data_IF_169147072292
#
_entry.id   IF_169147072292
#
_cell.length_a   1.000
_cell.length_b   1.000
_cell.length_c   1.000
_cell.angle_alpha   90.00
_cell.angle_beta   90.00
_cell.angle_gamma   90.00
#
_symmetry.space_group_name_H-M   'P 1'
#
loop_
_entity.id
_entity.type
_entity.pdbx_description
1 polymer ?
#
# COMPACT_ATOMS: atom_id res chain seq x y z
N UNK A 1 11.01 26.38 -42.03
CA UNK A 1 10.09 25.71 -41.60
C UNK A 1 10.47 23.83 -41.08
N UNK A 2 9.84 24.08 -40.11
CA UNK A 2 10.30 22.77 -39.44
C UNK A 2 9.24 21.67 -39.80
N UNK A 3 9.64 20.50 -40.17
CA UNK A 3 8.73 19.71 -40.81
C UNK A 3 8.09 19.08 -39.49
N UNK A 4 6.76 19.17 -39.25
CA UNK A 4 6.05 18.34 -38.02
C UNK A 4 6.11 17.04 -38.33
N UNK A 5 7.21 16.68 -37.22
CA UNK A 5 7.41 15.00 -37.32
C UNK A 5 5.77 14.41 -37.23
N UNK A 6 5.51 13.70 -38.02
CA UNK A 6 3.82 12.85 -38.12
C UNK A 6 4.39 12.01 -36.52
N UNK A 7 3.54 11.88 -35.89
CA UNK A 7 3.66 11.10 -34.97
C UNK A 7 3.08 9.48 -35.53
N UNK A 8 4.23 8.54 -35.60
CA UNK A 8 3.89 7.42 -36.25
C UNK A 8 2.50 6.68 -35.33
N UNK A 9 1.68 6.87 -35.86
CA UNK A 9 0.48 6.33 -35.47
C UNK A 9 0.45 4.57 -36.03
N UNK A 10 1.31 3.78 -35.24
CA UNK A 10 1.50 2.33 -35.37
C UNK A 10 -0.16 1.98 -34.96
N UNK A 11 -0.81 1.25 -35.66
CA UNK A 11 -2.40 0.79 -35.79
C UNK A 11 -1.74 -0.91 -34.80
N UNK A 12 -2.34 -0.54 -33.53
CA UNK A 12 -2.30 -1.69 -32.73
C UNK A 12 -3.64 -2.64 -33.04
N UNK A 13 -3.19 -4.01 -32.45
CA UNK A 13 -4.24 -5.00 -32.78
C UNK A 13 -5.62 -4.49 -31.80
N UNK A 14 -6.83 -5.33 -32.09
CA UNK A 14 -7.86 -4.95 -31.22
C UNK A 14 -8.20 -5.56 -30.20
N UNK A 15 -8.69 -5.32 -28.71
CA UNK A 15 -8.65 -5.67 -28.03
C UNK A 15 -9.23 -6.67 -28.02
N UNK A 16 -8.82 -7.63 -27.14
CA UNK A 16 -9.89 -9.07 -26.55
C UNK A 16 -11.27 -8.83 -26.23
N UNK A 17 -12.33 -9.74 -27.38
CA UNK A 17 -13.66 -9.90 -26.69
C UNK A 17 -13.65 -10.51 -25.41
N UNK A 18 -14.83 -9.78 -24.58
CA UNK A 18 -15.81 -10.82 -23.13
C UNK A 18 -15.27 -11.96 -23.67
N UNK A 19 -15.71 -12.52 -25.09
CA UNK A 19 -15.67 -13.89 -25.23
C UNK A 19 -14.79 -14.45 -24.98
N UNK A 20 -13.47 -13.84 -26.08
CA UNK A 20 -12.00 -14.48 -25.67
C UNK A 20 -11.33 -14.13 -24.52
N UNK A 21 -11.66 -13.08 -24.00
CA UNK A 21 -11.67 -12.93 -22.30
C UNK A 21 -11.79 -14.05 -21.66
N UNK A 22 -12.83 -14.56 -21.65
CA UNK A 22 -13.72 -15.63 -20.87
C UNK A 22 -13.00 -17.34 -21.18
N UNK A 23 -12.78 -17.28 -22.66
CA UNK A 23 -12.54 -18.71 -22.67
C UNK A 23 -10.88 -18.70 -22.26
N UNK A 24 -10.29 -17.83 -22.66
CA UNK A 24 -8.75 -17.50 -22.18
C UNK A 24 -8.64 -17.80 -20.74
N UNK A 25 -9.84 -17.40 -20.17
CA UNK A 25 -9.74 -17.60 -18.40
C UNK A 25 -9.95 -18.89 -18.30
N UNK A 26 -10.91 -19.23 -19.14
CA UNK A 26 -11.66 -20.65 -18.71
C UNK A 26 -12.31 -20.35 -17.03
N UNK A 27 -13.31 -19.12 -17.67
CA UNK A 27 -13.54 -18.71 -16.48
C UNK A 27 -14.73 -19.48 -15.75
N UNK A 28 -15.46 -20.92 -15.90
CA UNK A 28 -15.93 -22.03 -15.45
C UNK A 28 -15.55 -22.27 -14.26
N UNK A 29 -13.96 -22.63 -13.83
CA UNK A 29 -13.48 -23.23 -12.89
C UNK A 29 -12.46 -22.46 -11.91
N UNK A 30 -11.95 -21.13 -12.54
CA UNK A 30 -10.91 -20.59 -11.22
C UNK A 30 -11.26 -19.39 -10.83
N UNK A 31 -11.40 -18.85 -9.74
CA UNK A 31 -11.44 -17.61 -8.83
C UNK A 31 -9.82 -16.77 -8.75
N UNK A 32 -8.68 -17.47 -9.30
CA UNK A 32 -7.46 -17.69 -8.26
C UNK A 32 -7.18 -16.17 -8.29
N UNK A 33 -7.40 -15.24 -9.64
CA UNK A 33 -6.24 -14.33 -9.15
C UNK A 33 -7.04 -12.91 -8.91
N UNK A 34 -8.36 -13.13 -9.18
CA UNK A 34 -9.18 -11.56 -8.55
C UNK A 34 -9.03 -10.55 -9.88
N UNK A 35 -9.01 -10.94 -11.04
CA UNK A 35 -8.62 -9.92 -11.53
C UNK A 35 -9.71 -9.29 -12.02
N UNK A 36 -10.33 -7.90 -12.19
CA UNK A 36 -11.24 -7.23 -13.26
C UNK A 36 -10.47 -6.25 -14.20
N UNK A 37 -11.12 -6.58 -15.31
CA UNK A 37 -10.63 -5.88 -16.63
C UNK A 37 -11.26 -4.61 -17.06
N UNK A 38 -10.37 -3.93 -17.37
CA UNK A 38 -10.96 -2.60 -18.29
C UNK A 38 -11.02 -2.22 -19.79
N UNK A 39 -11.89 -2.71 -20.38
CA UNK A 39 -12.19 -2.50 -21.76
C UNK A 39 -12.43 -1.35 -22.93
N UNK A 40 -13.25 -0.99 -21.35
CA UNK A 40 -12.96 0.48 -22.37
C UNK A 40 -12.80 1.50 -22.28
N UNK A 41 -11.99 1.53 -24.11
CA UNK A 41 -10.31 2.67 -24.06
C UNK A 41 -10.65 3.84 -24.10
N UNK A 42 -12.57 4.65 -23.74
CA UNK A 42 -12.24 5.89 -23.20
C UNK A 42 -12.06 6.18 -21.74
N UNK A 43 -12.43 4.34 -20.97
CA UNK A 43 -11.80 4.90 -19.29
C UNK A 43 -10.72 4.39 -19.52
N UNK A 44 -9.94 3.47 -19.86
CA UNK A 44 -7.97 3.79 -20.29
C UNK A 44 -7.34 4.84 -20.31
N UNK A 45 -8.25 5.67 -21.58
CA UNK A 45 -7.36 6.92 -21.82
C UNK A 45 -7.98 8.29 -20.86
N UNK A 46 -9.25 8.05 -20.20
CA UNK A 46 -8.98 8.85 -18.44
C UNK A 46 -8.23 8.65 -17.77
N UNK A 47 -7.60 7.23 -17.53
CA UNK A 47 -6.59 7.09 -16.42
C UNK A 47 -5.52 7.44 -16.83
N UNK A 48 -5.35 7.27 -18.05
CA UNK A 48 -3.86 7.72 -18.68
C UNK A 48 -3.68 9.17 -18.09
N UNK A 49 -4.88 9.76 -18.69
CA UNK A 49 -4.76 11.44 -18.92
C UNK A 49 -4.49 12.22 -17.13
N UNK A 50 -4.84 11.14 -16.15
CA UNK A 50 -4.66 11.34 -14.69
C UNK A 50 -3.00 10.98 -14.57
N UNK A 51 -2.49 10.70 -15.25
CA UNK A 51 -1.11 10.14 -14.63
C UNK A 51 -0.27 11.30 -15.51
N UNK A 52 -0.57 12.29 -15.84
CA UNK A 52 -0.02 13.30 -16.76
C UNK A 52 -0.03 13.60 -18.50
N UNK A 53 1.72 14.08 -18.70
CA UNK A 53 1.90 14.10 -19.78
C UNK A 53 2.69 12.86 -19.63
N UNK A 54 2.22 11.97 -20.94
CA UNK A 54 3.11 10.90 -21.01
C UNK A 54 4.14 11.16 -22.49
N UNK A 55 3.87 12.20 -23.08
CA UNK A 55 4.66 12.70 -24.29
C UNK A 55 6.40 12.56 -23.46
N UNK A 56 6.95 11.16 -24.37
CA UNK A 56 8.79 11.05 -24.17
C UNK A 56 8.85 10.57 -22.88
N UNK A 57 7.80 9.94 -22.41
CA UNK A 57 8.00 9.78 -20.72
C UNK A 57 8.22 8.24 -20.64
N UNK A 58 8.67 7.71 -19.36
CA UNK A 58 8.89 6.61 -19.18
C UNK A 58 8.29 5.86 -18.49
N UNK A 59 7.22 4.86 -18.75
CA UNK A 59 6.57 4.69 -18.41
C UNK A 59 6.39 2.93 -18.03
N UNK A 60 6.04 2.62 -16.32
CA UNK A 60 5.69 1.00 -15.83
C UNK A 60 4.27 1.17 -15.59
N UNK A 61 3.90 0.44 -16.69
CA UNK A 61 2.41 -0.61 -16.20
C UNK A 61 2.92 -1.66 -15.72
N UNK A 62 1.65 -1.90 -14.44
CA UNK A 62 1.65 -3.02 -13.69
C UNK A 62 0.32 -3.65 -14.03
N UNK A 63 0.42 -5.01 -14.14
CA UNK A 63 -0.30 -6.10 -14.80
C UNK A 63 -1.08 -5.67 -15.51
N UNK A 64 -0.53 -5.31 -16.82
CA UNK A 64 -1.22 -4.96 -18.02
C UNK A 64 -2.54 -5.88 -18.51
N UNK A 65 -2.64 -7.55 -18.03
CA UNK A 65 -3.74 -8.20 -18.32
C UNK A 65 -3.83 -8.15 -20.13
N UNK A 66 -5.25 -7.98 -20.59
CA UNK A 66 -5.51 -7.78 -21.74
C UNK A 66 -4.72 -6.74 -22.60
N UNK A 67 -4.65 -5.76 -21.91
CA UNK A 67 -3.74 -4.92 -22.25
C UNK A 67 -4.27 -3.24 -22.78
N UNK A 68 -5.66 -3.08 -22.00
CA UNK A 68 -6.24 -2.00 -22.18
C UNK A 68 -5.63 -0.54 -21.85
N UNK A 69 -5.18 -0.46 -20.46
CA UNK A 69 -4.24 0.30 -19.91
C UNK A 69 -2.82 0.65 -20.92
N UNK A 70 -2.35 -0.52 -21.50
CA UNK A 70 -0.92 -0.49 -22.25
C UNK A 70 -1.22 0.33 -23.97
N UNK A 71 -2.55 0.35 -24.29
CA UNK A 71 -2.92 0.60 -25.63
C UNK A 71 -2.79 2.29 -25.26
N UNK A 72 -3.85 2.53 -23.90
CA UNK A 72 -4.26 3.89 -23.51
C UNK A 72 -2.28 4.43 -23.77
N UNK A 73 -1.91 3.88 -23.05
CA UNK A 73 -0.50 4.60 -23.18
C UNK A 73 0.46 4.77 -24.14
N UNK A 74 0.85 3.99 -24.65
CA UNK A 74 1.20 3.73 -26.21
C UNK A 74 0.54 5.16 -26.81
N UNK A 75 -0.67 5.19 -27.26
CA UNK A 75 -1.20 6.22 -27.92
C UNK A 75 -0.99 7.28 -26.98
N UNK A 76 -0.74 8.18 -25.98
CA UNK A 76 -0.30 8.63 -25.07
C UNK A 76 1.35 9.22 -25.21
N UNK A 77 1.73 8.44 -25.94
CA UNK A 77 3.21 8.85 -26.83
C UNK A 77 4.03 8.52 -25.92
N UNK A 78 4.27 7.48 -24.73
CA UNK A 78 5.26 7.45 -23.89
C UNK A 78 6.43 6.91 -24.79
N UNK A 79 7.74 6.85 -24.42
CA UNK A 79 8.94 6.91 -25.30
C UNK A 79 9.71 5.19 -24.87
N UNK A 80 9.12 4.59 -23.63
CA UNK A 80 9.77 3.41 -23.55
C UNK A 80 8.21 3.09 -22.26
N UNK A 81 7.44 1.88 -22.55
CA UNK A 81 6.40 1.06 -21.46
C UNK A 81 7.42 -0.01 -21.08
N UNK A 82 7.77 -0.43 -20.10
CA UNK A 82 7.50 -1.80 -19.14
C UNK A 82 6.48 -2.09 -18.56
N UNK A 83 5.82 -2.75 -19.05
CA UNK A 83 4.39 -3.76 -18.24
C UNK A 83 5.32 -4.89 -17.65
N UNK A 84 4.86 -5.51 -16.37
CA UNK A 84 5.20 -6.35 -15.51
C UNK A 84 3.64 -6.99 -15.54
N UNK A 85 3.75 -8.23 -16.08
CA UNK A 85 2.65 -9.07 -16.12
C UNK A 85 3.04 -10.47 -15.84
N UNK A 86 2.14 -11.02 -14.59
CA UNK A 86 2.19 -12.47 -14.06
C UNK A 86 1.78 -13.47 -14.64
N UNK A 87 0.37 -13.02 -15.08
CA UNK A 87 0.03 -14.34 -15.80
C UNK A 87 0.44 -14.43 -17.30
N UNK A 88 1.09 -15.43 -17.38
CA UNK A 88 1.50 -16.36 -18.92
C UNK A 88 0.67 -16.35 -19.59
N UNK A 89 -1.26 -16.46 -19.60
CA UNK A 89 -2.00 -16.01 -20.18
C UNK A 89 -2.01 -14.90 -21.29
N UNK A 90 -1.54 -13.99 -21.00
CA UNK A 90 -1.37 -12.96 -21.10
C UNK A 90 -0.54 -12.48 -22.36
N UNK A 91 0.33 -12.91 -22.31
CA UNK A 91 1.86 -12.77 -22.74
C UNK A 91 1.78 -12.77 -24.32
N UNK A 92 1.38 -14.01 -24.93
CA UNK A 92 1.30 -14.19 -26.34
C UNK A 92 0.51 -12.46 -26.94
N UNK A 93 -0.78 -11.61 -26.38
CA UNK A 93 -1.63 -10.93 -26.53
C UNK A 93 -0.30 -9.31 -26.56
N UNK A 94 0.31 -9.48 -25.24
CA UNK A 94 1.09 -8.40 -24.73
C UNK A 94 2.26 -8.60 -25.74
N UNK A 95 2.84 -9.45 -26.70
CA UNK A 95 3.93 -9.91 -27.53
C UNK A 95 3.30 -9.27 -28.73
N UNK A 96 2.01 -9.45 -29.48
CA UNK A 96 1.28 -8.71 -30.50
C UNK A 96 1.54 -7.28 -30.38
N UNK A 97 1.13 -6.48 -29.10
CA UNK A 97 1.27 -5.28 -28.81
C UNK A 97 2.76 -5.21 -28.83
N UNK A 98 3.51 -5.42 -28.70
CA UNK A 98 5.28 -4.82 -28.26
C UNK A 98 5.60 -4.52 -30.15
N UNK A 99 4.98 -6.36 -30.94
CA UNK A 99 5.12 -6.13 -32.27
C UNK A 99 5.01 -4.93 -33.34
N UNK A 100 3.58 -4.29 -33.00
CA UNK A 100 2.39 -3.21 -33.46
C UNK A 100 3.18 -2.06 -33.27
N UNK A 101 4.14 -1.90 -31.89
CA UNK A 101 4.72 -0.67 -31.16
C UNK A 101 6.05 -0.89 -31.15
N UNK A 102 6.92 -1.16 -32.14
CA UNK A 102 8.39 -1.24 -32.22
C UNK A 102 9.48 -0.25 -31.19
N UNK A 103 10.09 -0.90 -30.44
CA UNK A 103 10.83 -0.30 -29.52
C UNK A 103 10.09 0.56 -28.82
N UNK A 104 8.89 0.49 -28.40
CA UNK A 104 8.41 1.47 -27.62
C UNK A 104 7.63 0.90 -26.45
N UNK A 105 7.69 -0.58 -26.42
CA UNK A 105 6.94 -1.65 -25.54
C UNK A 105 8.01 -2.67 -25.13
N UNK A 106 8.23 -3.34 -23.74
CA UNK A 106 9.15 -4.05 -23.59
C UNK A 106 8.26 -5.02 -22.40
N UNK A 107 8.57 -6.38 -22.19
CA UNK A 107 7.52 -6.83 -21.68
C UNK A 107 8.40 -8.01 -20.70
N UNK A 108 8.19 -7.51 -19.30
CA UNK A 108 8.53 -8.15 -18.15
C UNK A 108 7.37 -9.68 -17.89
N UNK A 109 7.46 -10.84 -17.97
CA UNK A 109 6.73 -11.59 -17.52
C UNK A 109 7.30 -11.97 -15.89
N UNK A 110 6.44 -11.86 -14.56
CA UNK A 110 7.13 -11.62 -12.94
C UNK A 110 6.05 -11.25 -12.09
N UNK A 111 5.72 -11.40 -11.17
CA UNK A 111 5.23 -10.58 -10.08
C UNK A 111 6.12 -9.09 -9.66
N UNK A 112 5.01 -8.87 -9.79
CA UNK A 112 5.61 -6.92 -9.22
C UNK A 112 5.73 -6.60 -7.93
N UNK A 113 5.04 -7.58 -6.74
CA UNK A 113 5.47 -7.76 -5.33
C UNK A 113 6.79 -7.86 -5.63
N UNK A 114 7.71 -8.21 -6.18
CA UNK A 114 9.00 -8.81 -6.05
C UNK A 114 10.17 -8.10 -7.10
N UNK A 115 9.45 -7.63 -8.30
CA UNK A 115 10.15 -7.17 -9.35
C UNK A 115 11.35 -6.37 -8.62
N UNK A 116 11.95 -5.93 -9.13
CA UNK A 116 13.09 -4.72 -9.38
C UNK A 116 12.76 -3.78 -10.25
N UNK A 117 11.86 -2.29 -10.03
CA UNK A 117 12.39 -1.54 -10.93
C UNK A 117 13.52 -0.60 -10.39
N UNK A 118 14.38 -0.83 -9.92
CA UNK A 118 15.68 -0.12 -10.08
C UNK A 118 16.64 -0.26 -11.20
N UNK A 119 16.41 -1.19 -11.79
CA UNK A 119 16.65 -1.76 -12.84
C UNK A 119 16.04 -1.78 -14.32
N UNK A 120 14.78 -1.11 -14.04
CA UNK A 120 13.97 -1.20 -15.29
C UNK A 120 13.60 0.28 -16.34
N UNK A 121 14.56 0.66 -15.85
CA UNK A 121 15.14 1.90 -17.02
C UNK A 121 16.01 2.66 -16.90
N UNK A 122 16.51 3.10 -17.79
CA UNK A 122 17.82 3.92 -18.29
C UNK A 122 18.40 5.27 -16.96
N UNK A 123 19.69 4.93 -15.63
CA UNK A 123 19.79 5.51 -14.76
C UNK A 123 19.99 7.20 -15.73
N UNK A 124 19.93 7.55 -16.58
CA UNK A 124 20.04 8.87 -17.02
C UNK A 124 18.61 9.35 -16.94
N UNK A 125 17.31 8.58 -16.75
CA UNK A 125 16.07 9.19 -16.66
C UNK A 125 15.99 9.76 -14.81
N UNK A 126 16.60 9.35 -14.02
CA UNK A 126 16.92 9.73 -12.76
C UNK A 126 16.68 11.55 -12.84
N UNK A 127 16.19 11.95 -11.48
CA UNK A 127 16.51 13.10 -11.36
C UNK A 127 16.49 12.96 -9.70
N UNK A 128 17.05 14.13 -9.31
CA UNK A 128 17.41 14.24 -7.62
C UNK A 128 16.03 14.63 -7.18
N UNK A 129 15.97 14.45 -6.27
CA UNK A 129 14.96 14.34 -4.96
C UNK A 129 14.36 15.34 -4.80
N UNK A 130 14.62 16.24 -4.70
CA UNK A 130 14.42 17.54 -4.97
C UNK A 130 14.19 18.79 -6.10
N UNK A 131 15.03 18.35 -7.27
CA UNK A 131 14.13 18.69 -8.80
C UNK A 131 12.61 18.14 -8.80
N UNK A 132 12.51 18.71 -9.99
CA UNK A 132 11.01 18.51 -10.49
C UNK A 132 10.63 16.88 -10.47
N UNK A 133 9.88 16.19 -10.19
CA UNK A 133 9.80 14.93 -10.62
C UNK A 133 9.61 14.59 -11.77
N UNK A 134 10.91 13.24 -12.00
CA UNK A 134 11.29 12.90 -13.48
C UNK A 134 10.09 12.36 -14.10
N UNK A 135 10.25 12.51 -15.60
CA UNK A 135 9.13 12.05 -16.55
C UNK A 135 9.05 10.53 -16.70
N UNK A 136 8.80 10.43 -15.46
CA UNK A 136 8.39 8.67 -15.03
C UNK A 136 7.25 8.35 -14.42
N UNK A 137 6.52 7.21 -14.73
CA UNK A 137 5.08 6.97 -14.32
C UNK A 137 5.05 5.53 -13.85
N UNK A 138 4.41 5.21 -12.94
CA UNK A 138 3.73 3.71 -12.72
C UNK A 138 2.44 4.28 -12.84
N UNK A 139 2.06 3.37 -13.73
CA UNK A 139 0.30 3.23 -14.22
C UNK A 139 -0.32 1.84 -13.54
N UNK A 140 -1.25 1.70 -13.47
CA UNK A 140 -1.77 -0.19 -13.02
C UNK A 140 -3.64 0.12 -12.48
N UNK A 141 -3.96 -0.80 -13.44
CA UNK A 141 -5.10 -1.24 -12.90
C UNK A 141 -5.44 -2.74 -12.46
N UNK A 142 -5.14 -2.88 -10.96
CA UNK A 142 -4.40 -3.49 -10.20
C UNK A 142 -5.40 -4.92 -9.50
N UNK A 143 -5.29 -6.00 -9.15
CA UNK A 143 -6.03 -6.67 -8.22
C UNK A 143 -6.13 -6.07 -7.05
N UNK A 144 -7.03 -6.16 -6.33
CA UNK A 144 -7.15 -5.68 -4.82
C UNK A 144 -6.14 -6.31 -4.15
N UNK A 145 -6.39 -7.13 -4.63
CA UNK A 145 -5.37 -8.18 -2.98
C UNK A 145 -4.18 -7.77 -3.00
N UNK A 146 -3.79 -7.17 -4.56
CA UNK A 146 -2.18 -6.98 -4.62
C UNK A 146 -1.94 -5.52 -4.52
N UNK A 147 -3.34 -4.63 -4.52
CA UNK A 147 -2.76 -3.09 -4.78
C UNK A 147 -2.82 -2.65 -3.41
N UNK A 148 -2.52 -3.03 -2.74
CA UNK A 148 -3.15 -2.36 -0.87
C UNK A 148 -1.85 -2.65 -0.92
N UNK A 149 -1.22 -3.60 -0.07
CA UNK A 149 0.52 -4.21 0.09
C UNK A 149 1.20 -3.42 -0.77
N UNK A 150 1.46 -3.34 -2.41
CA UNK A 150 1.80 -2.94 -3.06
C UNK A 150 1.81 -1.27 -2.89
N UNK A 151 1.13 -0.84 -2.87
CA UNK A 151 1.35 0.66 -2.39
C UNK A 151 1.94 0.95 -0.89
N UNK A 152 1.79 -0.11 -0.14
CA UNK A 152 2.77 0.15 1.28
C UNK A 152 3.57 0.09 1.22
N UNK A 153 4.26 -1.40 0.28
CA UNK A 153 5.54 -1.42 -0.17
C UNK A 153 6.37 -0.53 -0.97
N UNK A 154 5.57 0.77 -1.85
CA UNK A 154 6.24 1.45 -2.51
C UNK A 154 5.64 2.75 -1.54
N UNK A 155 4.88 3.06 -0.46
CA UNK A 155 5.33 4.02 0.19
C UNK A 155 6.74 4.08 1.60
N UNK A 156 6.81 2.33 1.72
CA UNK A 156 8.28 2.24 2.68
C UNK A 156 9.40 2.46 1.42
N UNK A 157 9.12 1.73 0.41
CA UNK A 157 9.92 2.20 -0.66
C UNK A 157 10.79 4.06 -0.90
N UNK A 158 9.50 4.64 -1.12
CA UNK A 158 9.68 6.07 -1.31
C UNK A 158 10.22 6.98 -0.01
N UNK A 159 9.79 6.24 1.52
CA UNK A 159 10.71 6.68 2.39
C UNK A 159 12.25 6.55 2.18
N UNK A 160 12.65 5.57 1.63
CA UNK A 160 14.23 5.15 1.64
C UNK A 160 14.38 5.66 0.58
N UNK A 161 13.71 6.30 -0.11
CA UNK A 161 14.46 6.60 -1.63
C UNK A 161 14.75 5.34 -2.51
N UNK A 162 14.26 4.16 -2.40
CA UNK A 162 14.85 3.09 -3.20
C UNK A 162 13.81 2.60 -4.04
N UNK A 163 13.99 1.40 -5.33
CA UNK A 163 13.01 1.09 -5.52
C UNK A 163 13.15 1.82 -6.95
N UNK A 164 11.60 1.73 -7.45
CA UNK A 164 11.24 2.89 -8.21
C UNK A 164 11.44 4.34 -8.22
N UNK A 165 11.66 4.73 -6.79
CA UNK A 165 11.72 5.92 -6.26
C UNK A 165 13.30 6.59 -6.25
N UNK A 166 14.16 5.66 -6.72
CA UNK A 166 15.85 6.31 -6.89
C UNK A 166 16.08 7.15 -8.04
N UNK A 167 14.88 7.25 -9.52
CA UNK A 167 14.43 7.99 -10.50
C UNK A 167 13.62 9.40 -9.70
N UNK A 168 13.99 9.49 -8.79
CA UNK A 168 13.39 10.74 -8.00
C UNK A 168 11.53 10.43 -7.92
N UNK A 169 11.11 11.42 -7.39
CA UNK A 169 9.55 11.49 -7.29
C UNK A 169 8.94 10.59 -7.99
N UNK A 170 9.00 9.72 -8.52
CA UNK A 170 7.97 9.34 -9.43
C UNK A 170 6.98 8.80 -8.83
N UNK A 171 5.83 9.50 -10.27
CA UNK A 171 4.75 9.34 -9.91
C UNK A 171 3.72 8.27 -10.07
N UNK A 172 2.49 8.12 -9.06
CA UNK A 172 1.79 7.02 -9.07
C UNK A 172 0.36 7.16 -9.96
N UNK A 173 -0.43 6.18 -10.40
CA UNK A 173 -1.82 6.43 -10.71
C UNK A 173 -2.22 4.77 -10.72
N UNK A 174 -3.10 4.31 -9.64
CA UNK A 174 -3.45 3.47 -9.66
C UNK A 174 -4.99 3.22 -9.02
N UNK A 175 -5.59 1.86 -9.50
CA UNK A 175 -6.67 1.91 -8.78
C UNK A 175 -7.02 0.69 -8.04
N UNK A 176 -7.71 1.22 -6.96
CA UNK A 176 -7.98 0.48 -5.74
C UNK A 176 -9.73 0.66 -5.81
N UNK A 177 -10.48 -0.60 -4.82
CA UNK A 177 -11.74 -0.75 -3.99
C UNK A 177 -11.87 0.66 -3.45
N UNK A 178 -13.32 1.71 -3.88
CA UNK A 178 -13.38 2.71 -3.80
C UNK A 178 -12.98 3.10 -2.36
N UNK A 179 -14.03 2.14 -1.52
CA UNK A 179 -13.44 2.58 -0.12
C UNK A 179 -11.51 3.11 0.54
N UNK A 180 -10.91 2.06 0.02
CA UNK A 180 -9.36 2.14 -0.18
C UNK A 180 -8.87 3.50 -0.30
N UNK A 181 -9.43 3.87 -1.89
CA UNK A 181 -9.19 5.28 -2.50
C UNK A 181 -9.58 6.28 -1.63
N UNK A 182 -10.96 6.18 -0.99
CA UNK A 182 -11.27 7.15 -0.06
C UNK A 182 -10.69 6.97 1.28
N UNK A 183 -10.44 6.01 1.62
CA UNK A 183 -9.16 6.17 3.13
C UNK A 183 -7.86 7.02 2.55
N UNK A 184 -7.49 6.37 1.33
CA UNK A 184 -6.41 7.09 0.97
C UNK A 184 -6.21 8.87 1.15
N UNK A 185 -7.11 8.83 0.33
CA UNK A 185 -7.59 10.47 0.30
C UNK A 185 -8.16 11.04 1.82
N UNK A 186 -8.28 10.22 3.25
CA UNK A 186 -9.56 11.06 4.07
C UNK A 186 -8.35 12.09 4.69
N UNK A 187 -9.17 13.13 4.61
CA UNK A 187 -8.49 14.32 5.69
C UNK A 187 -8.64 14.00 7.50
N UNK A 188 -8.26 15.02 8.32
CA UNK A 188 -8.23 15.04 9.72
C UNK A 188 -10.18 15.03 9.85
N UNK A 189 -10.24 14.00 10.92
CA UNK A 189 -11.86 14.57 11.30
C UNK A 189 -13.07 13.20 10.56
N UNK A 190 -12.07 12.90 9.03
CA UNK A 190 -12.93 12.58 8.55
C UNK A 190 -13.42 10.52 8.88
N UNK A 191 -14.59 10.09 8.93
CA UNK A 191 -14.72 9.06 9.03
C UNK A 191 -14.17 8.16 8.37
N UNK A 192 -13.66 7.98 7.04
CA UNK A 192 -12.52 7.31 6.15
C UNK A 192 -11.33 7.33 6.78
N UNK A 193 -10.98 8.26 7.82
CA UNK A 193 -9.34 8.41 8.05
C UNK A 193 -8.84 6.80 8.82
N UNK A 194 -8.13 6.67 8.51
CA UNK A 194 -7.26 4.87 9.12
C UNK A 194 -5.87 5.57 8.72
N UNK A 195 -5.04 4.05 9.24
CA UNK A 195 -3.64 4.02 9.02
C UNK A 195 -2.98 4.49 7.70
N UNK A 196 -4.16 4.28 7.09
CA UNK A 196 -3.16 4.42 5.43
C UNK A 196 -3.24 5.89 4.65
N UNK A 197 -4.21 6.66 5.25
CA UNK A 197 -4.87 7.70 4.97
C UNK A 197 -3.15 8.43 5.50
N UNK A 198 -2.95 8.32 6.71
CA UNK A 198 -1.69 8.87 7.20
C UNK A 198 -0.39 8.48 6.66
N UNK A 199 -0.31 7.20 6.02
CA UNK A 199 1.21 6.52 5.77
C UNK A 199 1.32 6.98 4.44
N UNK A 200 0.42 7.20 3.72
CA UNK A 200 -0.16 8.00 2.32
C UNK A 200 0.35 9.37 2.16
N UNK A 201 -0.45 10.08 2.99
CA UNK A 201 -0.55 11.73 3.22
C UNK A 201 0.90 12.28 3.54
N UNK A 202 1.76 11.47 4.47
CA UNK A 202 3.07 12.06 5.28
C UNK A 202 4.13 12.17 3.88
N UNK A 203 4.23 11.29 3.01
CA UNK A 203 4.76 11.16 1.89
C UNK A 203 4.54 11.53 1.04
N UNK A 204 3.55 11.51 0.20
CA UNK A 204 3.05 12.21 -0.81
C UNK A 204 1.52 13.23 -0.58
N UNK A 205 1.52 14.18 -2.09
CA UNK A 205 -0.17 14.38 -2.46
C UNK A 205 -0.68 13.29 -3.21
N UNK A 206 -1.87 13.22 -2.21
CA UNK A 206 -2.80 12.12 -2.80
C UNK A 206 -4.19 12.44 -3.30
N UNK A 207 -4.33 12.28 -4.64
CA UNK A 207 -5.47 12.99 -4.99
C UNK A 207 -6.54 11.28 -6.13
N UNK A 208 -7.68 11.47 -5.14
CA UNK A 208 -9.08 10.98 -5.56
C UNK A 208 -9.65 11.21 -6.94
N UNK A 209 -8.65 11.06 -7.88
CA UNK A 209 -9.09 11.56 -9.20
C UNK A 209 -10.35 11.23 -9.87
N UNK A 210 -11.30 9.96 -9.50
CA UNK A 210 -12.39 9.83 -10.21
C UNK A 210 -12.92 8.50 -9.47
N UNK A 211 -14.09 7.85 -9.85
CA UNK A 211 -14.66 6.67 -9.88
C UNK A 211 -15.35 6.02 -10.47
N UNK A 212 -14.22 4.84 -10.97
CA UNK A 212 -15.31 4.17 -12.36
C UNK A 212 -16.06 3.08 -11.35
N UNK A 213 -17.63 3.00 -12.35
CA UNK A 213 -18.47 2.27 -11.70
C UNK A 213 -17.89 0.80 -11.92
N UNK A 214 -18.74 -0.28 -10.83
CA UNK A 214 -18.28 -1.48 -10.91
C UNK A 214 -18.33 -2.02 -12.40
N UNK A 215 -19.56 -1.75 -12.96
CA UNK A 215 -20.39 -2.94 -14.19
C UNK A 215 -19.40 -2.21 -15.46
N UNK A 216 -18.24 -1.64 -15.55
CA UNK A 216 -17.32 -0.85 -16.99
C UNK A 216 -16.59 -1.96 -16.50
N UNK A 217 -15.97 -2.85 -15.24
CA UNK A 217 -15.09 -3.64 -15.63
C UNK A 217 -15.58 -5.46 -15.82
N UNK A 218 -14.99 -6.59 -16.50
CA UNK A 218 -15.31 -7.57 -16.80
C UNK A 218 -14.17 -8.78 -15.77
N UNK A 219 -14.46 -9.67 -15.21
CA UNK A 219 -15.68 -9.40 -14.40
C UNK A 219 -16.01 -8.19 -13.44
N UNK A 220 -17.27 -8.36 -13.58
CA UNK A 220 -18.09 -7.31 -12.76
C UNK A 220 -17.31 -7.41 -11.08
N UNK A 221 -16.83 -6.40 -10.52
CA UNK A 221 -16.69 -6.19 -8.85
C UNK A 221 -17.70 -5.79 -7.77
N UNK A 222 -17.71 -6.34 -6.77
CA UNK A 222 -19.02 -5.94 -6.26
C UNK A 222 -18.94 -4.89 -5.50
N UNK A 223 -17.74 -3.86 -5.74
CA UNK A 223 -17.71 -2.85 -5.41
C UNK A 223 -17.23 -2.00 -6.50
N UNK A 224 -17.38 -0.57 -6.57
CA UNK A 224 -16.75 0.30 -7.62
C UNK A 224 -15.11 0.72 -7.24
N UNK A 225 -14.27 0.82 -8.30
CA UNK A 225 -13.14 1.61 -7.89
C UNK A 225 -12.69 3.10 -8.09
N UNK A 226 -12.11 3.27 -7.47
CA UNK A 226 -11.39 4.57 -7.59
C UNK A 226 -10.04 4.64 -8.25
N UNK A 227 -9.57 5.76 -8.63
CA UNK A 227 -8.90 5.84 -9.56
C UNK A 227 -7.80 7.20 -8.27
N UNK A 228 -6.55 6.65 -8.24
CA UNK A 228 -5.92 7.80 -7.18
C UNK A 228 -4.62 8.00 -7.73
N UNK A 229 -4.27 9.14 -7.45
CA UNK A 229 -2.87 9.66 -8.20
C UNK A 229 -1.76 10.13 -6.70
N UNK A 230 -0.32 9.78 -6.90
CA UNK A 230 0.07 10.05 -5.36
C UNK A 230 1.27 10.55 -6.49
N UNK A 231 1.32 11.78 -5.85
CA UNK A 231 2.96 12.96 -6.34
C UNK A 231 3.86 12.55 -4.79
N UNK A 232 4.77 11.69 -5.25
CA UNK A 232 5.58 12.24 -3.75
C UNK A 232 6.29 13.61 -3.44
N UNK A 233 6.31 14.08 -2.13
CA UNK A 233 6.47 15.21 -1.50
C UNK A 233 8.46 15.34 -1.73
N UNK A 234 8.72 16.63 -2.01
CA UNK A 234 9.80 16.83 -1.99
C UNK A 234 10.58 16.85 -0.17
N UNK A 235 9.64 17.49 0.73
CA UNK A 235 9.71 17.04 1.63
C UNK A 235 8.83 16.33 2.92
N UNK A 236 9.15 15.02 2.46
CA UNK A 236 7.98 14.90 4.00
C UNK A 236 7.41 15.26 4.56
N UNK A 237 6.26 15.15 5.03
CA UNK A 237 5.60 15.44 6.38
C UNK A 237 5.76 15.01 7.85
N UNK A 238 6.69 13.95 8.01
CA UNK A 238 7.22 13.03 8.88
C UNK A 238 8.68 12.67 8.48
N UNK A 239 9.65 13.16 9.35
CA UNK A 239 11.07 12.76 8.69
C UNK A 239 11.84 11.93 10.00
N UNK A 240 10.94 10.77 10.55
CA UNK A 240 11.49 9.68 10.70
C UNK A 240 11.32 8.40 10.25
N UNK A 241 11.88 7.14 10.66
CA UNK A 241 12.09 6.01 9.71
C UNK A 241 10.62 5.56 9.67
N UNK A 242 10.28 5.00 8.64
CA UNK A 242 9.16 4.30 7.87
C UNK A 242 8.29 3.54 9.04
N UNK A 243 9.28 2.55 9.22
CA UNK A 243 8.84 1.30 10.28
C UNK A 243 8.33 2.52 11.95
N UNK A 244 9.32 3.50 12.52
CA UNK A 244 8.82 3.75 13.44
C UNK A 244 7.52 4.68 13.35
N UNK A 245 7.18 5.53 12.37
CA UNK A 245 6.15 5.84 11.58
C UNK A 245 5.05 4.94 11.51
N UNK A 246 4.87 4.00 11.24
CA UNK A 246 3.77 2.52 10.89
C UNK A 246 3.45 2.11 12.44
N UNK A 247 4.97 2.39 13.26
CA UNK A 247 4.40 1.52 14.64
C UNK A 247 3.59 2.16 15.27
N UNK A 248 3.75 3.65 15.13
CA UNK A 248 2.82 4.88 16.03
C UNK A 248 1.84 4.48 15.36
N UNK A 249 1.60 4.65 14.05
CA UNK A 249 0.31 5.07 13.90
C UNK A 249 -0.72 4.17 13.66
N UNK A 250 -0.53 2.40 13.09
CA UNK A 250 -0.52 1.20 13.66
C UNK A 250 -1.51 0.93 15.01
N UNK A 251 -0.52 1.49 16.29
CA UNK A 251 -1.02 1.40 17.31
C UNK A 251 -2.34 2.20 17.60
N UNK A 252 -1.73 3.67 17.30
CA UNK A 252 -3.16 4.67 17.59
C UNK A 252 -4.57 4.40 17.03
N UNK A 253 -4.46 3.46 15.44
CA UNK A 253 -5.69 3.06 14.88
C UNK A 253 -6.21 1.62 15.28
N UNK A 254 -5.30 1.37 16.27
CA UNK A 254 -6.12 -0.02 16.49
C UNK A 254 -7.30 0.06 17.71
N UNK A 255 -8.04 1.16 18.67
CA UNK A 255 -8.81 1.36 18.87
C UNK A 255 -9.91 2.49 18.49
N UNK A 256 -9.94 2.44 17.13
CA UNK A 256 -10.89 3.54 16.64
C UNK A 256 -11.40 4.18 17.45
N UNK A 257 -12.63 3.47 18.32
CA UNK A 257 -14.28 3.98 18.99
C UNK A 257 -13.22 5.00 20.22
N UNK A 258 -12.22 4.49 20.68
CA UNK A 258 -11.57 5.15 22.04
C UNK A 258 -10.19 6.61 21.83
N UNK A 259 -9.95 6.53 22.61
CA UNK A 259 -9.00 7.81 22.48
C UNK A 259 -8.12 7.33 22.45
N UNK A 260 -6.95 8.43 21.71
CA UNK A 260 -5.63 7.63 20.74
C UNK A 260 -4.40 7.05 22.16
N UNK A 261 -4.89 7.88 23.44
CA UNK A 261 -3.98 7.09 24.49
C UNK A 261 -3.88 5.80 24.22
N UNK A 262 -5.28 5.31 24.13
CA UNK A 262 -5.71 3.56 24.50
C UNK A 262 -4.52 3.22 23.64
N UNK A 263 -4.53 3.43 22.42
CA UNK A 263 -3.92 2.46 21.14
C UNK A 263 -2.00 3.26 21.54
N UNK A 264 -1.86 4.25 22.24
CA UNK A 264 -0.51 4.71 22.21
C UNK A 264 0.30 3.60 23.44
N UNK A 265 -0.61 3.89 24.73
CA UNK A 265 -0.23 2.91 25.89
C UNK A 265 0.51 1.29 25.03
N UNK A 266 -0.24 0.65 23.85
CA UNK A 266 0.70 -0.46 23.30
C UNK A 266 1.88 0.03 23.08
N UNK A 267 2.22 0.82 23.15
CA UNK A 267 3.70 1.20 22.75
C UNK A 267 4.87 0.82 23.46
N UNK A 268 4.41 0.70 24.82
CA UNK A 268 4.90 0.66 26.12
C UNK A 268 4.69 -0.63 26.90
N UNK A 269 5.35 -1.55 27.54
CA UNK A 269 5.56 -2.56 28.41
C UNK A 269 4.74 -2.06 29.52
N UNK A 270 4.07 -3.15 30.12
CA UNK A 270 2.82 -2.68 31.34
C UNK A 270 3.57 -2.42 32.50
N UNK A 271 4.87 -2.31 32.77
CA UNK A 271 5.32 -1.80 34.12
C UNK A 271 5.84 -0.29 33.28
N UNK A 272 5.75 0.30 32.37
CA UNK A 272 6.05 1.23 32.60
C UNK A 272 5.15 1.83 31.79
N UNK A 273 4.28 1.36 31.09
CA UNK A 273 3.17 1.76 30.11
C UNK A 273 2.65 3.49 30.63
N UNK A 274 1.90 3.80 31.77
CA UNK A 274 1.27 5.25 32.22
C UNK A 274 2.27 6.07 32.02
N UNK A 275 3.66 6.31 32.68
CA UNK A 275 4.60 6.81 32.44
C UNK A 275 4.63 7.18 31.05
N UNK A 276 5.32 6.44 30.73
CA UNK A 276 5.80 6.66 29.31
C UNK A 276 5.06 7.42 28.16
N UNK A 277 3.68 6.82 28.66
CA UNK A 277 2.47 7.25 27.48
C UNK A 277 2.24 8.58 28.22
N UNK A 278 1.73 9.16 29.38
CA UNK A 278 2.36 10.39 29.49
C UNK A 278 2.74 11.53 29.41
N UNK A 279 4.79 10.76 28.94
CA UNK A 279 5.60 11.47 28.71
C UNK A 279 5.63 12.02 27.26
N UNK A 280 5.23 10.48 26.45
CA UNK A 280 5.21 10.50 24.88
C UNK A 280 3.82 12.24 24.50
N UNK A 281 3.01 11.87 25.16
CA UNK A 281 2.10 12.92 24.72
C UNK A 281 2.35 14.82 25.24
N UNK A 282 2.96 14.68 26.74
CA UNK A 282 3.28 15.97 26.84
C UNK A 282 4.30 16.38 26.24
N UNK A 283 5.36 15.39 25.62
CA UNK A 283 6.33 15.76 24.77
C UNK A 283 5.83 16.36 23.08
N UNK A 284 5.05 15.29 23.03
CA UNK A 284 4.44 15.64 21.74
C UNK A 284 3.17 17.26 21.28
N UNK A 285 3.00 17.38 22.45
CA UNK A 285 1.72 18.42 23.17
C UNK A 285 0.84 17.99 22.28
N UNK A 286 0.00 16.87 22.45
CA UNK A 286 -1.01 15.78 21.99
C UNK A 286 -1.77 15.99 23.10
N UNK A 287 -3.40 15.91 22.68
CA UNK A 287 -4.59 16.26 24.06
C UNK A 287 -4.95 14.64 23.79
N UNK A 288 -4.75 14.01 24.78
CA UNK A 288 -5.08 12.37 25.48
C UNK A 288 -6.63 11.59 24.82
N UNK A 289 -7.56 12.71 24.96
CA UNK A 289 -8.83 12.33 24.56
C UNK A 289 -9.25 12.13 23.24
N UNK A 290 -8.20 12.66 22.32
CA UNK A 290 -8.36 13.07 20.89
C UNK A 290 -8.77 11.12 19.65
N UNK A 291 -9.48 11.26 19.32
CA UNK A 291 -10.09 9.75 18.86
C UNK A 291 -8.51 9.74 17.68
N UNK A 292 -8.42 8.28 17.36
CA UNK A 292 -7.37 8.69 16.34
C UNK A 292 -7.54 9.09 14.53
N UNK A 293 -9.12 9.32 14.25
CA UNK A 293 -9.30 10.25 13.35
C UNK A 293 -8.83 11.56 13.49
N UNK A 294 -8.95 12.21 14.45
CA UNK A 294 -9.05 13.51 14.76
C UNK A 294 -7.07 14.12 15.22
N UNK A 295 -6.11 13.34 14.92
CA UNK A 295 -4.93 13.49 14.83
C UNK A 295 -4.79 13.57 13.69
N UNK A 296 -3.80 15.27 13.69
CA UNK A 296 -3.34 15.94 12.25
C UNK A 296 -1.85 15.08 12.05
N UNK A 297 -1.39 15.51 10.68
CA UNK A 297 -0.17 14.88 9.83
C UNK A 297 1.11 15.55 11.11
N UNK A 298 0.48 16.31 11.20
CA UNK A 298 1.94 17.00 12.63
C UNK A 298 1.99 17.18 13.64
N UNK A 299 0.39 16.36 14.56
CA UNK A 299 0.83 15.92 15.69
C UNK A 299 1.17 14.52 15.79
N UNK A 300 1.08 13.51 14.19
CA UNK A 300 1.73 12.69 13.99
C UNK A 300 3.33 12.50 13.82
N UNK A 301 4.00 13.87 13.37
CA UNK A 301 5.07 14.02 13.53
C UNK A 301 5.57 14.38 14.86
N UNK A 302 5.20 14.78 15.92
CA UNK A 302 5.51 15.51 17.11
C UNK A 302 5.35 14.09 17.89
N UNK A 303 4.51 13.16 17.51
CA UNK A 303 4.61 11.81 19.03
C UNK A 303 5.48 10.96 17.99
N UNK A 304 5.67 11.10 16.70
CA UNK A 304 7.15 9.96 15.97
C UNK A 304 8.58 10.65 16.95
N UNK A 305 8.96 11.75 16.42
CA UNK A 305 9.62 12.58 17.06
C UNK A 305 10.42 12.43 18.35
N UNK A 306 8.99 12.76 19.68
CA UNK A 306 9.24 11.97 21.06
C UNK A 306 9.00 10.54 21.16
N UNK A 307 8.36 9.72 20.19
CA UNK A 307 8.55 8.41 20.73
C UNK A 307 10.27 7.77 20.23
N UNK A 308 10.67 8.70 19.16
CA UNK A 308 11.96 8.46 19.14
C UNK A 308 12.93 8.41 20.20
N UNK A 309 12.90 9.74 20.56
CA UNK A 309 13.64 10.29 21.98
C UNK A 309 13.62 9.12 23.10
N UNK A 310 12.15 8.93 23.41
CA UNK A 310 12.74 7.50 24.35
C UNK A 310 12.63 6.69 23.80
N UNK A 311 12.79 5.98 22.68
CA UNK A 311 13.53 5.05 22.38
C UNK A 311 15.29 4.91 22.25
N UNK A 312 15.88 6.11 22.44
CA UNK A 312 16.80 6.33 21.93
C UNK A 312 17.37 6.55 23.96
N UNK A 313 16.61 7.00 24.95
CA UNK A 313 17.11 6.71 26.68
C UNK A 313 16.41 5.65 26.87
N UNK A 314 15.65 4.72 25.99
CA UNK A 314 14.79 3.67 26.97
C UNK A 314 15.40 2.00 25.72
N UNK A 315 16.67 1.36 26.50
CA UNK A 315 16.94 0.43 25.72
C UNK A 315 16.39 -0.82 25.44
N UNK A 316 15.59 -0.88 24.57
CA UNK A 316 14.88 -2.45 23.89
C UNK A 316 13.65 -1.95 23.82
N UNK A 317 13.14 -0.67 24.16
CA UNK A 317 11.90 0.28 23.65
C UNK A 317 11.46 0.00 22.03
N UNK A 318 12.07 -0.14 21.20
CA UNK A 318 12.03 0.16 19.72
C UNK A 318 11.34 -1.23 19.18
N UNK A 319 11.97 -2.33 19.89
CA UNK A 319 11.97 -4.03 19.53
C UNK A 319 10.71 -4.59 20.28
N UNK A 320 9.87 -4.06 21.46
CA UNK A 320 8.84 -4.18 22.23
C UNK A 320 7.54 -4.43 21.57
N UNK A 321 7.24 -5.82 21.62
CA UNK A 321 5.81 -6.07 21.34
C UNK A 321 4.90 -6.53 22.25
N UNK A 322 3.58 -5.84 22.09
CA UNK A 322 2.69 -5.99 23.63
C UNK A 322 1.86 -7.20 23.24
N UNK A 323 1.86 -7.80 21.74
CA UNK A 323 1.18 -9.20 21.67
C UNK A 323 2.04 -10.00 22.43
N UNK A 324 3.52 -10.11 22.42
CA UNK A 324 4.21 -11.02 22.52
C UNK A 324 4.04 -11.30 24.76
N UNK A 325 4.05 -10.13 24.98
CA UNK A 325 4.08 -10.30 26.38
C UNK A 325 2.52 -10.66 26.84
N UNK A 326 1.30 -10.04 26.30
CA UNK A 326 -0.13 -10.52 26.46
C UNK A 326 0.02 -12.14 26.26
N UNK A 327 1.05 -13.04 25.36
CA UNK A 327 1.18 -14.50 25.20
C UNK A 327 1.69 -14.83 26.14
N UNK A 328 2.88 -14.42 26.87
CA UNK A 328 3.45 -14.77 27.73
C UNK A 328 2.60 -14.71 29.24
N UNK A 329 1.97 -13.79 29.01
CA UNK A 329 0.67 -13.48 30.60
C UNK A 329 0.19 -14.50 30.39
N UNK A 330 -0.80 -14.98 29.40
CA UNK A 330 -1.25 -15.95 29.22
C UNK A 330 -1.43 -17.31 29.57
N UNK A 331 0.37 -17.63 28.99
CA UNK A 331 0.99 -18.52 29.14
C UNK A 331 0.74 -18.82 30.61
N UNK A 332 1.79 -18.00 31.38
CA UNK A 332 1.59 -18.14 33.04
C UNK A 332 0.48 -18.24 33.63
N UNK A 333 -0.13 -17.68 33.62
CA UNK A 333 -1.45 -17.84 33.92
C UNK A 333 -2.35 -19.33 33.77
N UNK A 334 -2.30 -19.70 32.79
CA UNK A 334 -2.65 -21.10 32.44
C UNK A 334 -1.71 -22.30 33.21
N UNK A 335 -0.73 -22.11 33.60
CA UNK A 335 0.27 -22.40 34.37
C UNK A 335 0.22 -22.55 35.71
N UNK A 336 -0.06 -21.68 35.89
CA UNK A 336 -0.75 -21.37 37.80
C UNK A 336 -2.40 -22.04 38.00
N UNK A 337 -2.89 -21.72 36.78
CA UNK A 337 -4.02 -22.78 36.72
C UNK A 337 -4.07 -24.34 37.28
N UNK A 338 -3.22 -24.33 36.04
CA UNK A 338 -2.74 -26.18 35.98
C UNK A 338 -2.34 -26.80 37.48
N UNK A 339 -1.16 -26.27 37.67
CA UNK A 339 -0.58 -25.98 38.70
C UNK A 339 -1.82 -26.15 40.22
N UNK A 340 -2.44 -25.26 40.31
CA UNK A 340 -3.63 -25.59 41.33
C UNK A 340 -4.85 -26.25 41.16
N UNK A 341 -5.01 -27.05 39.60
CA UNK A 341 -5.63 -27.97 39.62
C UNK A 341 -4.84 -29.34 40.05
N UNK A 342 -3.52 -29.89 39.90
CA UNK A 342 -2.99 -30.45 40.44
C UNK A 342 -2.52 -30.69 41.90
N UNK A 343 -2.44 -29.52 42.43
CA UNK A 343 -2.09 -29.56 43.85
C UNK A 343 -4.17 -29.99 44.75
N UNK A 344 -5.13 -29.19 43.85
CA UNK A 344 -6.39 -29.92 44.56
C UNK A 344 -6.83 -31.62 44.23
N UNK A 345 -5.69 -32.01 43.31
CA UNK A 345 -5.85 -33.46 43.21
C UNK A 345 -5.38 -34.24 44.48
N UNK A 346 -4.13 -33.88 44.87
CA UNK A 346 -3.00 -34.46 45.83
C UNK A 346 -3.70 -34.32 47.43
N UNK A 347 -4.28 -33.52 47.96
CA UNK A 347 -5.16 -32.81 48.99
C UNK A 347 -6.43 -33.36 49.84
N UNK A 348 -6.77 -34.56 48.21
CA UNK A 348 -8.25 -35.35 48.33
C UNK A 348 -7.76 -36.58 48.49
N UNK A 349 -6.63 -36.78 48.85
CA UNK A 349 -6.24 -38.63 48.72
C UNK A 349 -5.46 -38.69 50.39
N UNK A 350 -5.61 -37.77 51.38
CA UNK A 350 -4.53 -38.11 52.12
C UNK A 350 -6.10 -38.12 53.47
N UNK A 351 -7.17 -37.72 53.38
CA UNK A 351 -8.04 -37.94 54.76
C UNK A 351 -8.47 -39.02 55.27
N UNK A 352 -8.45 -40.40 54.67
CA UNK A 352 -9.01 -41.77 55.03
C UNK A 352 -8.20 -42.78 55.38
N UNK A 353 -7.68 -42.54 56.22
CA UNK A 353 -6.67 -43.73 56.35
C UNK A 353 -6.23 -43.07 58.01
N UNK A 354 -7.09 -43.44 59.52
CA UNK A 354 -6.74 -43.74 60.42
C UNK A 354 -8.39 -43.12 61.24
N UNK A 355 -8.64 -44.01 61.98
CA UNK A 355 -9.36 -44.98 62.75
C UNK A 355 -9.65 -45.79 63.28
N UNK A 356 -9.32 -46.57 63.64
CA UNK A 356 -10.07 -47.82 64.33
C UNK A 356 -9.51 -48.50 65.59
N UNK A 357 -10.65 -48.01 66.18
CA UNK A 357 -10.59 -48.92 67.67
C UNK A 357 -12.42 -49.48 67.64
#
# INVERSE_FOLDING_TARGET
MAAAQKLSCFRLPPLPTIKEIIKLYNLRAEKQLSQNFLLDLRLTDKIVRQAGNLKDAHVCEVGPGPGGLTRSILKAGAADLLVVEKDTRFIPGLQLLSEAAPGKMRIVHGDILTYRLEKGFPAQTAKTWEDVPPNMHIIGNLPFSVSTPLIIKWLEQMSNRTGCFMFGRTRLTLTFQKEVAERLTASTGSRQRSRLSVMAQYLCTVKNCFTIPGCAFVPKPSVDVGVVHFTPLAQPQIQQPFKLVERIVKNTFQFRRKHCRRGLEMLFPESQRQELTEELLRSADVDPTLRPTEISISEFRALADAYSKLCEENQGLIDYDFREELKLRHQAKRQLGNNRKGHNLHTTVEENVNDSH
#
